data_IF_270042373736
#
_entry.id   IF_270042373736
#
_cell.length_a   1.000
_cell.length_b   1.000
_cell.length_c   1.000
_cell.angle_alpha   90.00
_cell.angle_beta   90.00
_cell.angle_gamma   90.00
#
_symmetry.space_group_name_H-M   'P 1'
#
loop_
_entity.id
_entity.type
_entity.pdbx_description
1 polymer ?
#
# COMPACT_ATOMS: atom_id res chain seq x y z
N UNK A 1 2.66 0.61 -9.59
CA UNK A 1 2.40 2.14 -10.18
C UNK A 1 3.74 2.60 -10.31
N UNK A 2 4.20 3.77 -10.73
CA UNK A 2 5.63 4.46 -11.19
C UNK A 2 5.63 5.22 -9.41
N UNK A 3 6.77 4.95 -9.29
CA UNK A 3 7.30 5.69 -7.43
C UNK A 3 6.89 6.96 -7.99
N UNK A 4 6.41 7.24 -6.61
CA UNK A 4 6.47 8.87 -6.45
C UNK A 4 4.80 8.98 -7.21
N UNK A 5 4.20 8.02 -7.55
CA UNK A 5 2.54 8.22 -8.17
C UNK A 5 1.67 7.84 -7.48
N UNK A 6 0.44 8.41 -7.24
CA UNK A 6 -1.02 7.89 -6.52
C UNK A 6 -2.43 7.98 -7.49
N UNK A 7 -2.68 6.94 -6.71
CA UNK A 7 -4.35 6.17 -7.04
C UNK A 7 -5.17 6.78 -6.61
N UNK A 8 -6.54 7.97 -7.19
CA UNK A 8 -7.27 8.78 -6.40
C UNK A 8 -8.71 8.11 -6.70
N UNK A 9 -9.48 8.11 -5.67
CA UNK A 9 -11.28 7.40 -5.55
C UNK A 9 -11.83 8.10 -5.22
N UNK A 10 -12.62 8.84 -6.29
CA UNK A 10 -13.97 9.71 -5.79
C UNK A 10 -15.07 9.36 -4.88
N UNK A 11 -16.06 9.36 -4.75
CA UNK A 11 -17.48 9.00 -3.79
C UNK A 11 -18.09 7.83 -4.28
N UNK A 12 -18.17 6.79 -4.18
CA UNK A 12 -18.89 5.78 -5.20
C UNK A 12 -18.23 5.11 -6.04
N UNK A 13 -16.69 5.72 -6.27
CA UNK A 13 -15.81 5.36 -7.65
C UNK A 13 -15.25 4.20 -6.83
N UNK A 14 -15.69 2.82 -8.05
CA UNK A 14 -15.03 1.50 -7.84
C UNK A 14 -13.99 1.21 -9.12
N UNK A 15 -12.75 0.78 -8.65
CA UNK A 15 -11.00 0.36 -9.35
C UNK A 15 -10.66 -0.68 -9.19
N UNK A 16 -10.38 -1.62 -10.37
CA UNK A 16 -9.36 -2.85 -9.51
C UNK A 16 -8.41 -1.96 -9.96
N UNK A 17 -7.34 -2.53 -9.10
CA UNK A 17 -5.65 -1.78 -8.72
C UNK A 17 -5.05 -3.21 -8.54
N UNK A 18 -3.59 -2.88 -9.18
CA UNK A 18 -2.66 -4.01 -9.30
C UNK A 18 -2.35 -3.68 -8.13
N UNK A 19 -1.80 -4.33 -7.03
CA UNK A 19 -0.84 -4.93 -5.70
C UNK A 19 0.45 -5.26 -6.29
N UNK A 20 1.81 -5.31 -5.66
CA UNK A 20 2.75 -5.76 -5.27
C UNK A 20 3.58 -6.21 -4.23
N UNK A 21 3.78 -7.12 -4.11
CA UNK A 21 4.53 -7.48 -2.56
C UNK A 21 5.16 -6.24 -2.23
N UNK A 22 5.70 -6.15 -1.10
CA UNK A 22 7.11 -5.60 -0.53
C UNK A 22 8.21 -5.86 -0.51
N UNK A 23 9.04 -5.54 -0.89
CA UNK A 23 10.16 -6.17 -1.10
C UNK A 23 10.99 -5.97 0.30
N UNK A 24 12.89 -6.38 0.19
CA UNK A 24 13.68 -6.23 1.47
C UNK A 24 12.97 -6.95 2.66
N UNK A 25 13.16 -6.37 3.91
CA UNK A 25 12.81 -7.51 5.00
C UNK A 25 11.45 -7.60 5.47
N UNK A 26 10.72 -6.93 4.74
CA UNK A 26 9.55 -7.14 4.79
C UNK A 26 8.76 -7.00 6.30
N UNK A 27 9.12 -6.27 6.58
CA UNK A 27 8.62 -5.34 8.10
C UNK A 27 8.76 -4.06 7.55
N UNK A 28 7.38 -3.96 8.65
CA UNK A 28 6.14 -2.60 8.49
C UNK A 28 6.08 -2.01 9.76
N UNK A 29 6.54 -0.50 9.50
CA UNK A 29 6.47 0.12 10.97
C UNK A 29 5.82 1.41 10.40
N UNK A 30 4.70 1.82 11.38
CA UNK A 30 4.08 3.18 11.01
C UNK A 30 3.02 2.68 10.66
N UNK A 31 2.34 3.81 9.66
CA UNK A 31 0.89 3.36 9.03
C UNK A 31 0.36 3.73 10.04
N UNK A 32 -0.99 3.21 10.09
CA UNK A 32 -2.56 2.60 11.35
C UNK A 32 -1.36 1.80 12.43
N UNK A 33 -0.88 1.25 12.43
CA UNK A 33 0.30 0.68 13.60
C UNK A 33 -0.35 -0.47 13.63
N UNK A 34 -0.59 -1.62 12.87
CA UNK A 34 -1.30 -2.09 12.68
C UNK A 34 -0.43 -3.80 12.66
N UNK A 35 1.11 -3.65 12.48
CA UNK A 35 1.81 -4.47 12.20
C UNK A 35 3.09 -4.69 13.15
N UNK A 36 3.89 -3.32 13.13
CA UNK A 36 5.40 -3.21 13.71
C UNK A 36 5.92 -3.67 13.86
N UNK A 37 6.36 -4.78 12.77
CA UNK A 37 7.22 -6.07 12.70
C UNK A 37 7.66 -6.42 11.48
N UNK A 38 7.48 -7.81 11.84
CA UNK A 38 8.03 -8.71 10.39
C UNK A 38 6.36 -9.16 9.71
N UNK A 39 6.14 -9.06 8.53
CA UNK A 39 4.96 -9.40 7.48
C UNK A 39 4.77 -10.44 7.58
#
# INVERSE_FOLDING_TARGET
>A
IAAGTAVRFEPGQRREVQLIPIGGARNVFGFNQQVMGAL
#
